data_IF_576980928522
#
_entry.id   IF_576980928522
#
_cell.length_a   1.000
_cell.length_b   1.000
_cell.length_c   1.000
_cell.angle_alpha   90.00
_cell.angle_beta   90.00
_cell.angle_gamma   90.00
#
_symmetry.space_group_name_H-M   'P 1'
#
loop_
_entity.id
_entity.type
_entity.pdbx_description
1 polymer ?
#
# COMPACT_ATOMS: atom_id res chain seq x y z
N UNK A 1 26.54 -14.26 26.64
CA UNK A 1 26.87 -13.35 25.81
C UNK A 1 26.41 -13.44 24.26
N UNK A 2 25.99 -12.45 23.96
CA UNK A 2 25.09 -12.51 22.75
C UNK A 2 26.46 -12.57 21.55
N UNK A 3 26.67 -12.83 20.57
CA UNK A 3 27.48 -12.91 20.25
C UNK A 3 27.03 -11.98 18.58
N UNK A 4 26.87 -10.87 18.42
CA UNK A 4 27.07 -10.09 17.49
C UNK A 4 27.78 -10.20 16.45
N UNK A 5 26.84 -11.45 15.07
CA UNK A 5 28.03 -11.10 14.16
C UNK A 5 26.80 -10.47 13.04
N UNK A 6 28.06 -9.62 12.96
CA UNK A 6 27.01 -8.49 11.53
C UNK A 6 26.91 -8.92 10.36
N UNK A 7 25.85 -9.03 10.38
CA UNK A 7 25.35 -9.31 8.89
C UNK A 7 26.34 -9.05 8.10
N UNK A 8 27.17 -10.08 6.90
CA UNK A 8 28.05 -9.81 6.13
C UNK A 8 27.18 -8.98 4.92
N UNK A 9 27.31 -7.52 4.65
CA UNK A 9 26.91 -6.83 3.52
C UNK A 9 27.54 -7.18 2.26
N UNK A 10 26.72 -7.50 1.35
CA UNK A 10 26.84 -7.74 -0.02
C UNK A 10 26.71 -6.56 -0.95
N UNK A 11 27.22 -5.60 -0.77
CA UNK A 11 27.30 -4.38 -1.71
C UNK A 11 27.97 -5.04 -2.99
N UNK A 12 26.99 -4.65 -4.04
CA UNK A 12 27.55 -4.86 -5.58
C UNK A 12 28.57 -3.79 -5.97
N UNK A 13 29.12 -3.55 -7.07
CA UNK A 13 29.85 -2.52 -7.57
C UNK A 13 29.46 -1.09 -7.85
N UNK A 14 27.76 -1.75 -8.17
CA UNK A 14 27.15 -0.97 -8.79
C UNK A 14 26.17 0.01 -7.91
N UNK A 15 26.75 -0.80 -6.08
CA UNK A 15 25.92 0.19 -5.45
C UNK A 15 24.27 -0.47 -4.91
N UNK A 16 24.23 -1.28 -5.64
CA UNK A 16 22.53 -2.29 -5.24
C UNK A 16 23.41 -3.44 -4.42
N UNK A 17 22.28 -3.26 -3.42
CA UNK A 17 22.32 -4.69 -2.26
C UNK A 17 21.65 -5.91 -2.73
N UNK A 18 22.73 -7.20 -3.26
CA UNK A 18 21.96 -7.83 -3.45
C UNK A 18 21.22 -8.81 -2.18
N UNK A 19 19.90 -9.15 -2.00
CA UNK A 19 19.45 -9.16 -0.85
C UNK A 19 19.86 -10.46 -0.67
N UNK A 20 20.55 -11.56 0.53
CA UNK A 20 20.24 -12.94 1.23
C UNK A 20 19.92 -13.72 0.39
N UNK A 21 19.99 -14.61 -0.26
CA UNK A 21 19.33 -16.15 -0.82
C UNK A 21 18.30 -16.18 -0.19
N UNK A 22 18.39 -16.42 1.50
CA UNK A 22 17.54 -17.23 2.13
C UNK A 22 16.23 -16.34 2.41
N UNK A 23 16.48 -14.92 1.87
CA UNK A 23 14.74 -14.23 2.01
C UNK A 23 14.24 -14.24 0.91
N UNK A 24 14.87 -14.08 -0.33
CA UNK A 24 14.34 -14.08 -1.73
C UNK A 24 12.91 -14.78 -1.66
N UNK A 25 12.50 -15.42 -1.24
CA UNK A 25 10.75 -15.86 -1.03
C UNK A 25 9.82 -14.82 -0.43
N UNK A 26 10.03 -14.32 0.27
CA UNK A 26 9.97 -13.58 1.44
C UNK A 26 9.54 -12.05 0.46
N UNK A 27 10.60 -12.02 -0.35
CA UNK A 27 10.85 -10.76 -1.19
C UNK A 27 9.93 -10.76 -2.40
N UNK A 28 9.43 -12.15 -2.65
CA UNK A 28 8.43 -12.05 -3.61
C UNK A 28 6.92 -11.95 -3.16
N UNK A 29 6.93 -11.68 -1.80
CA UNK A 29 5.53 -11.71 -0.99
C UNK A 29 4.88 -10.18 -2.04
N UNK A 30 3.60 -10.15 -2.15
CA UNK A 30 2.91 -9.18 -2.72
C UNK A 30 3.10 -7.76 -1.81
N UNK A 31 3.10 -8.09 -0.61
CA UNK A 31 3.43 -6.81 0.77
C UNK A 31 4.75 -6.26 0.50
N UNK A 32 5.82 -6.76 -0.28
CA UNK A 32 6.56 -6.20 -0.30
C UNK A 32 6.90 -5.50 -1.26
N UNK A 33 7.31 -3.89 -1.02
CA UNK A 33 7.87 -3.05 -1.89
C UNK A 33 8.72 -3.20 -2.74
N UNK A 34 10.36 -3.13 -1.92
CA UNK A 34 11.27 -3.06 -1.79
C UNK A 34 12.28 -3.73 -1.03
N UNK A 35 13.65 -3.68 -1.23
CA UNK A 35 14.77 -4.14 -0.47
C UNK A 35 15.93 -3.21 -0.86
N UNK A 36 16.09 -2.13 0.49
CA UNK A 36 17.46 -1.31 0.39
C UNK A 36 17.67 -1.48 1.97
N UNK A 37 19.94 -1.06 1.51
CA UNK A 37 19.97 -1.16 3.20
C UNK A 37 19.75 -1.82 3.95
N UNK A 38 19.30 -3.30 3.45
CA UNK A 38 19.90 -4.57 4.20
C UNK A 38 18.35 -4.87 5.05
N UNK A 39 17.19 -4.06 4.40
CA UNK A 39 15.66 -3.91 5.09
C UNK A 39 14.98 -4.01 3.92
N UNK A 40 14.27 -4.66 4.10
CA UNK A 40 12.41 -5.32 3.22
C UNK A 40 11.59 -3.99 3.76
N UNK A 41 11.38 -3.36 2.98
CA UNK A 41 10.36 -2.23 2.55
C UNK A 41 8.77 -2.90 2.06
N UNK A 42 8.14 -2.85 3.30
CA UNK A 42 6.53 -2.90 3.40
C UNK A 42 5.67 -2.03 3.01
N UNK A 43 4.78 -2.24 1.99
CA UNK A 43 3.23 -1.77 1.48
C UNK A 43 2.53 -1.13 2.96
N UNK A 44 1.52 0.06 2.59
CA UNK A 44 0.58 0.46 3.36
C UNK A 44 -0.57 -0.65 3.57
N UNK A 45 -0.81 -1.19 2.74
CA UNK A 45 -1.81 -2.20 2.51
C UNK A 45 -1.22 -3.37 3.59
N UNK A 46 -0.51 -3.44 3.73
CA UNK A 46 0.85 -4.70 4.42
C UNK A 46 0.56 -4.28 5.79
N UNK A 47 0.61 -3.20 6.49
CA UNK A 47 0.26 -2.69 7.87
C UNK A 47 -1.51 -2.09 7.82
N UNK A 48 -2.00 -1.94 7.19
CA UNK A 48 -3.29 -2.59 7.06
C UNK A 48 -3.83 -3.71 7.37
N UNK A 49 -3.48 -4.58 6.83
CA UNK A 49 -3.52 -6.25 6.72
C UNK A 49 -3.21 -6.75 7.54
N UNK A 50 -2.35 -6.54 8.24
CA UNK A 50 -1.26 -6.93 9.69
C UNK A 50 -2.37 -6.37 10.96
N UNK A 51 -2.54 -4.98 10.71
CA UNK A 51 -3.25 -4.86 11.79
C UNK A 51 -5.12 -4.83 12.41
N UNK A 52 -5.43 -5.60 10.67
CA UNK A 52 -6.66 -6.61 11.28
C UNK A 52 -6.25 -7.29 11.72
N UNK A 53 -5.67 -8.39 11.25
CA UNK A 53 -5.11 -9.77 12.08
C UNK A 53 -5.07 -9.36 13.48
N UNK A 54 -4.26 -8.30 13.61
CA UNK A 54 -3.82 -8.48 15.04
C UNK A 54 -5.23 -8.06 16.00
N UNK A 55 -6.14 -6.99 15.11
CA UNK A 55 -7.94 -6.59 15.74
C UNK A 55 -8.72 -7.94 16.02
N UNK A 56 -8.25 -9.05 15.52
CA UNK A 56 -8.70 -9.84 15.49
C UNK A 56 -8.25 -11.05 16.51
N UNK A 57 -7.72 -10.43 17.60
CA UNK A 57 -7.02 -11.69 18.66
C UNK A 57 -5.90 -12.21 18.15
N UNK A 58 -5.16 -12.30 17.18
CA UNK A 58 -3.75 -12.75 16.72
C UNK A 58 -2.71 -11.90 17.40
N UNK A 59 -1.64 -12.71 17.84
CA UNK A 59 -0.47 -12.09 18.21
C UNK A 59 0.60 -11.39 16.72
N UNK A 60 1.36 -10.64 17.46
CA UNK A 60 1.94 -10.09 15.75
C UNK A 60 2.48 -11.27 15.14
N UNK A 61 3.53 -12.10 15.58
CA UNK A 61 3.35 -13.32 15.42
C UNK A 61 2.80 -13.65 14.34
N UNK A 62 1.57 -14.01 15.30
CA UNK A 62 0.95 -15.05 14.05
C UNK A 62 0.11 -14.44 12.87
N UNK A 63 0.43 -12.79 13.29
CA UNK A 63 -0.42 -12.00 12.01
C UNK A 63 0.59 -11.58 10.96
N UNK A 64 2.06 -11.82 11.20
CA UNK A 64 2.82 -11.68 10.48
C UNK A 64 2.59 -13.42 9.42
N UNK A 65 2.78 -13.97 10.39
CA UNK A 65 3.11 -15.49 9.56
C UNK A 65 1.22 -15.86 8.60
N UNK A 66 0.34 -15.07 9.29
CA UNK A 66 -0.63 -15.40 8.69
C UNK A 66 -1.11 -14.71 7.39
N UNK A 67 -0.07 -13.72 6.99
CA UNK A 67 0.61 -12.62 5.70
C UNK A 67 1.35 -13.42 4.48
N UNK A 68 1.69 -14.78 5.22
CA UNK A 68 2.82 -15.08 4.50
C UNK A 68 4.51 -14.83 4.77
N UNK A 69 4.41 -14.67 5.61
CA UNK A 69 5.83 -13.99 6.16
C UNK A 69 6.31 -14.81 6.93
N UNK A 70 7.48 -15.75 6.98
CA UNK A 70 8.45 -16.57 7.77
C UNK A 70 9.30 -16.47 8.59
N UNK A 71 8.72 -16.34 10.18
CA UNK A 71 9.36 -15.61 11.08
C UNK A 71 10.21 -16.70 11.56
N UNK A 72 10.46 -17.69 10.81
CA UNK A 72 11.85 -18.48 10.95
C UNK A 72 13.41 -17.78 10.19
N UNK A 73 12.96 -17.40 8.91
CA UNK A 73 13.65 -16.36 8.43
C UNK A 73 13.90 -15.28 8.60
N UNK A 74 13.20 -14.36 8.86
CA UNK A 74 12.74 -13.22 8.98
C UNK A 74 13.38 -12.68 10.74
N UNK A 75 13.10 -13.97 11.87
CA UNK A 75 12.95 -13.11 13.16
C UNK A 75 11.78 -12.65 13.84
N UNK A 76 11.41 -13.05 14.90
CA UNK A 76 10.65 -12.91 15.33
C UNK A 76 10.54 -11.29 15.96
N UNK A 77 11.17 -10.63 15.96
CA UNK A 77 11.41 -9.40 16.97
C UNK A 77 11.05 -8.33 15.41
N UNK A 78 11.24 -8.46 14.07
CA UNK A 78 10.66 -7.54 12.95
C UNK A 78 9.44 -8.33 12.87
N UNK A 79 8.61 -9.38 13.19
CA UNK A 79 7.35 -9.52 13.03
C UNK A 79 6.66 -8.39 14.31
N UNK A 80 7.48 -8.54 15.74
CA UNK A 80 7.05 -7.61 16.68
C UNK A 80 7.04 -5.84 16.66
N UNK A 81 7.91 -5.53 15.31
CA UNK A 81 8.59 -4.18 15.14
C UNK A 81 7.07 -3.74 14.42
N UNK A 82 7.16 -4.68 13.04
CA UNK A 82 6.19 -4.47 12.74
C UNK A 82 4.37 -4.61 13.17
N UNK A 83 4.01 -5.46 13.96
CA UNK A 83 3.21 -5.55 14.61
C UNK A 83 2.78 -3.77 15.19
N UNK A 84 3.70 -3.92 16.05
CA UNK A 84 3.87 -2.22 17.15
C UNK A 84 3.46 -1.41 16.32
N UNK A 85 4.08 -1.27 15.37
CA UNK A 85 4.37 0.19 14.45
C UNK A 85 3.06 0.29 13.65
N UNK A 86 2.17 -1.05 12.45
CA UNK A 86 0.82 -1.40 12.43
C UNK A 86 -0.36 -0.68 13.84
N UNK A 87 0.27 -0.85 15.02
CA UNK A 87 -0.74 -0.60 15.98
C UNK A 87 -0.57 1.21 15.82
N UNK A 88 0.35 1.38 15.80
CA UNK A 88 0.64 3.09 16.03
C UNK A 88 -0.18 3.63 14.58
N UNK A 89 0.08 3.00 13.60
CA UNK A 89 0.06 3.92 12.48
C UNK A 89 -1.32 3.65 12.36
N UNK A 90 -2.49 2.59 13.11
CA UNK A 90 -3.89 2.77 13.18
C UNK A 90 -4.38 3.72 14.69
N UNK A 91 -3.53 3.95 15.54
CA UNK A 91 -3.63 5.10 16.56
C UNK A 91 -3.69 5.87 15.66
N UNK A 92 -2.62 6.89 14.84
CA UNK A 92 -2.08 7.81 14.14
C UNK A 92 -3.32 8.72 13.51
N UNK A 93 -4.10 7.27 12.84
CA UNK A 93 -5.26 7.07 11.29
C UNK A 93 -4.70 7.16 10.14
N UNK A 94 -3.08 6.67 10.01
CA UNK A 94 -2.77 6.53 9.29
C UNK A 94 -2.85 5.29 8.79
N UNK A 95 -3.76 4.26 9.18
CA UNK A 95 -4.33 2.70 8.20
C UNK A 95 -5.26 2.93 7.76
N UNK A 96 -6.23 3.75 7.59
CA UNK A 96 -7.15 3.97 7.08
C UNK A 96 -7.05 4.08 5.61
N UNK A 97 -7.91 2.66 4.83
CA UNK A 97 -7.91 2.42 3.43
C UNK A 97 -9.41 2.69 2.93
N UNK A 98 -9.81 3.19 3.69
CA UNK A 98 -11.14 3.98 3.87
C UNK A 98 -11.17 5.50 3.24
N UNK A 99 -10.33 6.14 3.24
CA UNK A 99 -9.59 7.39 3.05
C UNK A 99 -10.12 7.64 1.41
N UNK A 100 -10.70 8.24 0.27
CA UNK A 100 -10.42 8.32 -0.93
C UNK A 100 -9.23 8.96 -1.51
N UNK A 101 -8.68 9.72 -0.69
CA UNK A 101 -7.33 9.89 -1.23
C UNK A 101 -5.96 8.67 -1.30
N UNK A 102 -6.35 7.93 -0.90
CA UNK A 102 -5.02 6.63 -0.97
C UNK A 102 -5.61 6.02 -2.13
N UNK A 103 -6.59 6.10 -2.45
CA UNK A 103 -7.17 5.58 -4.32
C UNK A 103 -6.94 6.29 -5.34
N UNK A 104 -6.14 5.47 -6.96
CA UNK A 104 -5.97 6.74 -7.64
C UNK A 104 -7.45 6.13 -8.44
N UNK A 105 -8.18 7.23 -8.64
CA UNK A 105 -9.47 7.15 -9.40
C UNK A 105 -9.22 7.16 -10.85
N UNK A 106 -8.43 7.48 -11.38
CA UNK A 106 -8.23 7.23 -12.71
C UNK A 106 -8.17 5.62 -13.31
N UNK A 107 -7.56 4.84 -12.40
CA UNK A 107 -7.01 3.73 -12.56
C UNK A 107 -8.85 2.85 -12.90
N UNK A 108 -9.24 2.15 -13.96
CA UNK A 108 -10.94 1.34 -14.20
C UNK A 108 -10.53 0.27 -13.42
N UNK A 109 -11.62 -0.16 -13.00
CA UNK A 109 -12.22 -1.16 -11.75
C UNK A 109 -11.09 -2.38 -11.96
N UNK A 110 -11.29 -3.13 -13.34
CA UNK A 110 -10.73 -4.30 -13.79
C UNK A 110 -9.20 -3.97 -13.55
N UNK A 111 -8.47 -3.55 -13.39
CA UNK A 111 -7.48 -3.19 -13.30
C UNK A 111 -6.82 -3.28 -11.45
N UNK A 112 -7.64 -2.69 -10.63
CA UNK A 112 -7.58 -2.50 -9.31
C UNK A 112 -7.21 -4.36 -8.62
N UNK A 113 -7.35 -5.03 -9.52
CA UNK A 113 -7.53 -6.14 -8.16
C UNK A 113 -8.97 -6.91 -7.63
N UNK A 114 -8.45 -7.75 -6.78
CA UNK A 114 -9.48 -7.81 -5.76
C UNK A 114 -9.44 -6.94 -4.69
N UNK A 115 -10.18 -6.45 -3.84
CA UNK A 115 -10.68 -5.57 -2.77
C UNK A 115 -11.57 -5.90 -2.14
N UNK A 116 -11.50 -5.88 -0.94
CA UNK A 116 -12.67 -5.83 0.32
C UNK A 116 -13.80 -4.70 -0.25
N UNK A 117 -15.40 -4.89 0.25
CA UNK A 117 -16.04 -3.90 0.44
C UNK A 117 -15.63 -2.19 0.97
N UNK A 118 -15.30 -2.73 1.60
CA UNK A 118 -14.86 -0.92 2.22
C UNK A 118 -13.79 -0.34 1.97
N UNK A 119 -12.77 -1.08 0.98
CA UNK A 119 -11.73 -0.74 0.34
C UNK A 119 -12.57 -0.42 -0.96
N UNK A 120 -13.61 -1.20 -2.20
CA UNK A 120 -14.45 -1.57 -2.81
C UNK A 120 -14.67 0.56 -2.61
N UNK A 121 -15.58 0.96 -1.65
CA UNK A 121 -16.40 1.91 -1.49
C UNK A 121 -15.40 3.02 -1.52
N UNK A 122 -14.57 3.15 -0.75
CA UNK A 122 -13.15 4.29 -1.04
C UNK A 122 -12.81 4.12 -2.42
N UNK A 123 -12.34 3.47 -3.21
CA UNK A 123 -12.22 3.78 -4.55
C UNK A 123 -13.21 3.90 -5.54
N UNK A 124 -14.22 3.60 -4.89
CA UNK A 124 -15.64 4.38 -5.86
C UNK A 124 -15.64 5.66 -5.54
N UNK A 125 -15.50 5.98 -4.46
CA UNK A 125 -15.51 7.06 -4.09
C UNK A 125 -14.58 8.34 -4.60
N UNK A 126 -13.28 7.69 -4.61
CA UNK A 126 -12.13 8.23 -5.24
C UNK A 126 -11.56 8.42 -6.86
N UNK A 127 -13.02 7.50 -7.81
CA UNK A 127 -13.46 7.21 -8.99
C UNK A 127 -14.08 8.22 -9.59
N UNK A 128 -15.31 8.45 -8.31
CA UNK A 128 -16.28 9.67 -8.63
C UNK A 128 -15.53 10.85 -8.87
N UNK A 129 -14.65 11.18 -7.74
CA UNK A 129 -14.17 12.33 -7.84
C UNK A 129 -13.02 12.86 -8.81
N UNK A 130 -12.95 11.62 -9.50
CA UNK A 130 -11.84 11.73 -10.66
C UNK A 130 -12.69 12.15 -11.32
N UNK A 131 -13.79 11.48 -12.24
CA UNK A 131 -14.60 11.51 -13.03
C UNK A 131 -15.37 12.96 -12.88
N UNK A 132 -15.82 13.67 -11.47
CA UNK A 132 -16.52 14.97 -11.59
C UNK A 132 -15.39 15.98 -12.64
N UNK A 133 -14.46 15.78 -11.99
CA UNK A 133 -12.80 16.42 -12.24
C UNK A 133 -12.65 16.50 -13.83
N UNK A 134 -12.69 15.47 -14.45
CA UNK A 134 -12.59 15.54 -16.19
C UNK A 134 -14.06 15.75 -16.30
N UNK A 135 -15.43 16.16 -15.86
CA UNK A 135 -16.21 16.61 -16.56
C UNK A 135 -16.47 17.81 -16.50
N UNK A 136 -15.72 18.62 -15.30
CA UNK A 136 -15.44 19.85 -15.16
C UNK A 136 -14.58 20.38 -16.02
N UNK A 137 -13.30 19.80 -16.18
CA UNK A 137 -12.10 20.06 -17.45
C UNK A 137 -12.86 19.74 -18.73
N UNK A 138 -13.76 18.97 -19.32
CA UNK A 138 -14.34 19.18 -20.25
C UNK A 138 -15.36 19.82 -20.56
N UNK A 139 -16.29 20.26 -19.62
CA UNK A 139 -17.24 21.76 -19.90
C UNK A 139 -16.48 22.83 -19.64
N UNK A 140 -14.85 23.26 -19.02
CA UNK A 140 -14.67 24.60 -19.14
C UNK A 140 -13.48 24.23 -20.58
N UNK A 141 -13.26 23.20 -21.46
CA UNK A 141 -12.58 23.36 -22.14
C UNK A 141 -13.76 23.76 -23.81
N UNK A 142 -14.95 22.66 -23.21
CA UNK A 142 -16.14 23.18 -24.47
C UNK A 142 -16.86 24.52 -24.60
N UNK A 143 -16.22 25.24 -22.73
CA UNK A 143 -17.35 26.19 -22.76
C UNK A 143 -16.08 27.70 -23.55
N UNK A 144 -14.39 27.28 -23.74
CA UNK A 144 -13.75 27.81 -24.02
C UNK A 144 -13.76 27.98 -26.03
N UNK A 145 -13.87 26.72 -26.33
CA UNK A 145 -13.90 26.30 -27.64
C UNK A 145 -14.99 26.94 -28.47
N UNK A 146 -16.25 27.06 -28.00
CA UNK A 146 -17.46 27.12 -28.05
C UNK A 146 -17.64 29.02 -27.59
N UNK A 147 -17.09 29.11 -27.18
CA UNK A 147 -17.64 30.65 -26.59
C UNK A 147 -18.96 30.90 -25.81
N UNK A 148 -18.99 29.82 -25.28
CA UNK A 148 -20.36 30.08 -24.35
C UNK A 148 -19.91 29.92 -22.91
N UNK A 149 -21.22 30.35 -22.18
CA UNK A 149 -20.45 30.04 -20.21
C UNK A 149 -20.57 28.66 -20.04
N UNK A 150 -19.66 28.59 -19.17
CA UNK A 150 -19.58 26.80 -18.50
C UNK A 150 -21.48 25.74 -18.07
N UNK A 151 -22.29 27.06 -17.72
CA UNK A 151 -23.27 26.89 -16.81
C UNK A 151 -24.22 26.12 -17.97
N UNK A 152 -24.08 26.57 -19.59
CA UNK A 152 -24.62 26.55 -20.61
C UNK A 152 -24.22 24.73 -21.13
N UNK A 153 -23.17 24.57 -20.66
CA UNK A 153 -22.60 23.39 -21.58
C UNK A 153 -23.22 22.12 -21.00
N UNK A 154 -23.64 21.33 -21.94
CA UNK A 154 -24.15 19.79 -20.98
C UNK A 154 -22.76 18.86 -21.99
N UNK A 155 -22.33 17.66 -21.01
CA UNK A 155 -21.71 17.27 -21.40
C UNK A 155 -22.36 16.00 -21.22
N UNK A 156 -22.68 15.01 -22.53
CA UNK A 156 -23.70 14.05 -22.50
C UNK A 156 -22.52 13.04 -23.05
N UNK A 157 -22.96 11.96 -22.29
CA UNK A 157 -22.04 10.38 -21.78
C UNK A 157 -22.84 9.74 -23.49
#
# INVERSE_FOLDING_TARGET
MCEDRPFKSTFNKDGTEEPPKEIWKELENPFVMDYRGGRIIYSKDFYAALYKKINSDMTYVEAFEALGFSTKVLGTDRANACGKRAVKMAEEGKLNPTDPKTYDGSVPPEKMGKMTPEEELAYLRARNIYLETLVEAKKKWLSELLGKPVSSIRVID
#
